data_IF_117988374832
#
_entry.id   IF_117988374832
#
_cell.length_a   1.000
_cell.length_b   1.000
_cell.length_c   1.000
_cell.angle_alpha   90.00
_cell.angle_beta   90.00
_cell.angle_gamma   90.00
#
_symmetry.space_group_name_H-M   'P 1'
#
loop_
_entity.id
_entity.type
_entity.pdbx_description
1 polymer ?
#
# COMPACT_ATOMS: atom_id res chain seq x y z
N UNK A 1 -8.04 -22.25 11.80
CA UNK A 1 -8.64 -22.28 10.75
C UNK A 1 -7.86 -22.05 9.53
N UNK A 2 -7.29 -22.30 8.70
CA UNK A 2 -6.43 -21.77 7.18
C UNK A 2 -7.17 -21.00 6.54
N UNK A 3 -6.51 -19.72 6.40
CA UNK A 3 -7.84 -19.04 5.56
C UNK A 3 -6.92 -18.08 4.19
N UNK A 4 -7.74 -18.12 3.09
CA UNK A 4 -6.96 -17.45 2.01
C UNK A 4 -6.41 -16.83 2.39
N UNK A 5 -5.23 -16.10 2.19
CA UNK A 5 -3.82 -15.30 1.98
C UNK A 5 -3.30 -15.01 0.17
N UNK A 6 -3.15 -14.08 0.39
CA UNK A 6 -2.52 -13.56 -0.80
C UNK A 6 -1.17 -14.20 -1.26
N UNK A 7 -0.34 -14.92 -0.01
CA UNK A 7 0.76 -15.88 -0.52
C UNK A 7 0.15 -17.46 -0.52
N UNK A 8 -0.79 -17.89 -0.36
CA UNK A 8 -1.68 -19.03 -0.64
C UNK A 8 -2.35 -19.11 -2.30
N UNK A 9 -3.28 -17.49 -2.01
CA UNK A 9 -4.39 -18.01 -3.35
C UNK A 9 -3.51 -17.27 -4.48
N UNK A 10 -3.56 -18.75 -5.52
CA UNK A 10 -3.15 -18.32 -6.85
C UNK A 10 -3.85 -17.83 -7.33
N UNK A 11 -4.15 -16.26 -7.55
CA UNK A 11 -4.73 -15.54 -8.60
C UNK A 11 -4.35 -15.35 -10.09
N UNK A 12 -4.60 -15.85 -11.15
CA UNK A 12 -3.51 -15.28 -12.72
C UNK A 12 -4.08 -14.12 -12.75
N UNK A 13 -4.12 -12.75 -12.37
CA UNK A 13 -4.64 -11.63 -12.62
C UNK A 13 -3.62 -10.29 -13.06
N UNK A 14 -3.19 -10.38 -14.60
CA UNK A 14 -2.06 -9.33 -14.11
C UNK A 14 -1.99 -8.02 -13.94
N UNK A 15 -3.75 -7.68 -13.70
CA UNK A 15 -3.46 -6.24 -13.16
C UNK A 15 -3.44 -6.07 -11.77
N UNK A 16 -2.83 -7.40 -11.31
CA UNK A 16 -2.85 -7.51 -9.93
C UNK A 16 -1.12 -7.16 -9.49
N UNK A 17 0.11 -6.10 -10.46
CA UNK A 17 1.29 -5.84 -11.02
C UNK A 17 1.84 -6.44 -9.33
N UNK A 18 1.56 -5.42 -8.33
CA UNK A 18 2.15 -5.13 -7.43
C UNK A 18 2.36 -6.80 -6.33
N UNK A 19 1.25 -7.31 -6.25
CA UNK A 19 0.84 -8.58 -5.59
C UNK A 19 2.00 -9.55 -6.23
N UNK A 20 1.79 -9.74 -7.95
CA UNK A 20 2.47 -10.90 -8.61
C UNK A 20 4.01 -10.99 -8.40
N UNK A 21 4.44 -9.43 -8.58
CA UNK A 21 5.70 -9.25 -8.59
C UNK A 21 6.27 -9.75 -6.96
N UNK A 22 5.86 -9.50 -5.55
CA UNK A 22 5.62 -9.58 -4.60
C UNK A 22 6.14 -10.72 -4.29
N UNK A 23 5.35 -11.89 -4.63
CA UNK A 23 5.17 -13.27 -4.73
C UNK A 23 5.87 -13.80 -5.72
N UNK A 24 6.45 -13.48 -6.66
CA UNK A 24 7.92 -13.60 -7.47
C UNK A 24 9.22 -13.28 -6.42
N UNK A 25 8.91 -12.30 -5.01
CA UNK A 25 10.03 -11.89 -4.55
C UNK A 25 11.26 -10.82 -5.99
N UNK A 26 10.13 -10.26 -6.99
CA UNK A 26 10.46 -9.10 -7.71
C UNK A 26 11.12 -7.46 -7.28
N UNK A 27 10.76 -7.81 -6.13
CA UNK A 27 11.22 -5.97 -5.22
C UNK A 27 10.65 -5.27 -6.29
N UNK A 28 9.05 -4.92 -6.22
CA UNK A 28 8.55 -3.74 -6.75
C UNK A 28 8.77 -2.82 -6.24
N UNK A 29 9.07 -1.50 -6.85
CA UNK A 29 8.80 0.26 -6.58
C UNK A 29 7.65 0.63 -6.50
N UNK A 30 7.26 1.18 -6.20
CA UNK A 30 5.99 2.13 -5.78
C UNK A 30 6.13 3.17 -5.85
N UNK A 31 5.31 4.76 -6.18
CA UNK A 31 5.64 5.70 -6.00
C UNK A 31 4.35 6.73 -5.24
N UNK A 32 4.30 7.75 -4.48
CA UNK A 32 3.37 8.44 -4.02
C UNK A 32 2.40 9.29 -5.29
N UNK A 33 0.91 9.07 -4.89
CA UNK A 33 0.97 10.83 -5.93
C UNK A 33 -0.05 11.19 -5.00
N UNK A 34 0.88 12.58 -4.62
CA UNK A 34 -0.01 13.60 -4.11
C UNK A 34 -0.46 14.43 -4.84
N UNK A 35 -0.55 14.78 -5.76
CA UNK A 35 -1.51 15.66 -7.01
C UNK A 35 -2.89 15.12 -6.80
N UNK A 36 -3.79 16.13 -6.37
CA UNK A 36 -5.06 15.62 -6.07
C UNK A 36 -6.01 15.82 -7.70
N UNK A 37 -6.66 14.47 -7.86
CA UNK A 37 -7.04 14.29 -9.29
C UNK A 37 -8.29 14.81 -9.54
N UNK A 38 -8.53 15.55 -10.83
CA UNK A 38 -9.74 16.31 -11.04
C UNK A 38 -10.08 15.75 -12.23
N UNK A 39 -10.40 13.90 -12.42
CA UNK A 39 -11.26 14.34 -13.60
C UNK A 39 -12.43 14.90 -14.13
N UNK A 40 -12.37 15.84 -14.46
CA UNK A 40 -13.61 16.74 -15.60
C UNK A 40 -12.64 16.55 -16.73
N UNK A 41 -13.15 15.68 -17.23
CA UNK A 41 -13.10 15.53 -19.41
C UNK A 41 -14.42 14.72 -19.39
N UNK A 42 -15.16 15.51 -19.98
CA UNK A 42 -16.41 15.29 -20.65
C UNK A 42 -16.24 14.80 -22.16
N UNK A 43 -15.78 13.60 -21.94
CA UNK A 43 -16.04 13.07 -23.85
C UNK A 43 -14.94 12.75 -24.57
N UNK A 44 -13.41 12.95 -24.55
CA UNK A 44 -12.28 12.18 -25.24
C UNK A 44 -11.83 11.08 -24.85
N UNK A 45 -11.53 10.75 -23.31
CA UNK A 45 -10.97 9.72 -22.55
C UNK A 45 -11.93 8.45 -22.76
N UNK A 46 -11.43 7.24 -23.56
CA UNK A 46 -12.08 6.09 -22.55
C UNK A 46 -11.87 5.55 -21.56
N UNK A 47 -11.55 6.16 -20.37
CA UNK A 47 -11.63 5.79 -19.28
C UNK A 47 -12.45 6.72 -18.27
N UNK A 48 -13.70 5.41 -18.26
CA UNK A 48 -14.58 5.82 -17.23
C UNK A 48 -14.24 5.03 -16.21
N UNK A 49 -13.56 5.76 -15.24
CA UNK A 49 -13.08 5.92 -13.74
C UNK A 49 -12.58 6.95 -13.29
N UNK A 50 -12.88 6.94 -11.57
CA UNK A 50 -12.08 7.49 -10.63
C UNK A 50 -10.64 6.67 -11.00
N UNK A 51 -9.49 7.79 -10.65
CA UNK A 51 -8.44 7.70 -10.48
C UNK A 51 -7.00 6.74 -10.36
N UNK A 52 -7.88 5.33 -9.69
CA UNK A 52 -7.56 4.13 -9.28
C UNK A 52 -7.87 3.11 -10.62
N UNK A 53 -8.95 3.47 -11.43
CA UNK A 53 -9.51 2.42 -12.58
C UNK A 53 -8.54 3.39 -13.78
N UNK A 54 -7.67 4.91 -13.75
CA UNK A 54 -6.54 4.75 -14.40
C UNK A 54 -5.58 4.60 -14.37
N UNK A 55 -5.08 4.57 -13.20
CA UNK A 55 -3.74 3.64 -12.61
C UNK A 55 -4.09 2.37 -12.97
N UNK A 56 -4.91 1.96 -12.85
CA UNK A 56 -4.68 0.24 -13.41
C UNK A 56 -5.09 0.18 -15.19
N UNK A 57 -5.01 0.96 -15.62
CA UNK A 57 -5.38 0.58 -17.09
C UNK A 57 -4.11 1.17 -17.54
N UNK A 58 -2.40 1.40 -16.81
CA UNK A 58 -1.02 1.67 -17.23
C UNK A 58 -0.62 0.41 -16.70
N UNK A 59 -1.42 -0.50 -16.15
CA UNK A 59 -0.22 -1.75 -15.20
C UNK A 59 0.48 -1.62 -14.14
N UNK A 60 -0.48 -0.88 -13.68
CA UNK A 60 -0.08 -0.07 -12.38
C UNK A 60 -1.01 -0.76 -11.40
N UNK A 61 -0.86 -1.13 -10.07
CA UNK A 61 -1.57 -1.29 -8.93
C UNK A 61 -1.88 -0.13 -8.07
N UNK A 62 -3.41 0.24 -7.74
CA UNK A 62 -3.47 1.57 -7.19
C UNK A 62 -3.92 0.83 -5.67
N UNK A 63 -2.59 1.81 -4.78
CA UNK A 63 -2.55 1.71 -3.31
C UNK A 63 -3.33 2.71 -2.75
N UNK A 64 -4.37 3.09 -2.30
CA UNK A 64 -4.85 4.14 -1.56
C UNK A 64 -4.62 4.23 -0.02
N UNK A 65 -3.90 5.11 0.36
CA UNK A 65 -3.78 5.66 1.81
C UNK A 65 -4.87 6.42 2.12
N UNK A 66 -5.55 5.66 3.38
CA UNK A 66 -6.96 6.13 3.90
C UNK A 66 -6.10 6.79 5.32
N UNK A 67 -6.58 8.27 5.29
CA UNK A 67 -6.77 8.85 6.68
C UNK A 67 -6.73 8.42 8.02
N UNK A 68 -7.44 7.62 8.34
CA UNK A 68 -7.60 6.62 9.55
C UNK A 68 -8.40 5.40 9.41
N UNK A 69 -8.83 4.14 10.83
CA UNK A 69 -9.40 2.88 10.58
C UNK A 69 -10.97 3.04 10.52
N UNK A 70 -11.62 4.49 9.94
CA UNK A 70 -13.26 3.82 9.88
C UNK A 70 -13.22 3.21 8.82
N UNK A 71 -14.15 2.52 8.97
CA UNK A 71 -14.83 1.27 8.27
C UNK A 71 -15.35 1.81 6.84
N UNK A 72 -16.59 3.14 6.64
CA UNK A 72 -16.78 3.77 5.85
C UNK A 72 -15.27 4.25 4.58
N UNK A 73 -14.65 4.29 5.33
CA UNK A 73 -13.45 4.87 4.57
C UNK A 73 -12.46 3.82 4.11
N UNK A 74 -12.29 2.71 4.75
CA UNK A 74 -12.02 1.74 3.99
C UNK A 74 -12.40 0.78 3.34
N UNK A 75 -13.81 0.69 3.18
CA UNK A 75 -14.75 0.15 1.89
C UNK A 75 -14.96 1.40 1.08
N UNK A 76 -14.43 2.70 1.01
CA UNK A 76 -14.60 3.53 -0.01
C UNK A 76 -13.75 3.07 -0.66
N UNK A 77 -12.62 3.20 -0.12
CA UNK A 77 -11.07 3.24 -1.11
C UNK A 77 -11.11 2.18 -1.76
N UNK A 78 -11.44 0.82 -1.63
CA UNK A 78 -11.60 -0.46 -1.85
C UNK A 78 -13.03 -0.65 -2.98
N UNK A 79 -14.08 -0.02 -2.70
CA UNK A 79 -15.00 -0.02 -3.86
C UNK A 79 -14.72 1.40 -4.73
N UNK A 80 -13.92 2.08 -4.51
CA UNK A 80 -13.27 2.75 -5.91
C UNK A 80 -12.36 2.14 -6.62
N UNK A 81 -11.78 0.79 -6.51
CA UNK A 81 -11.30 -0.59 -6.94
C UNK A 81 -10.21 0.00 -6.95
N UNK A 82 -9.64 0.19 -5.27
CA UNK A 82 -8.18 -0.06 -4.63
C UNK A 82 -7.74 -1.48 -4.78
N UNK A 83 -6.74 -2.14 -5.03
CA UNK A 83 -6.05 -2.98 -5.18
C UNK A 83 -5.38 -3.10 -3.76
N UNK A 84 -5.19 -2.14 -3.46
CA UNK A 84 -4.98 -2.26 -1.75
C UNK A 84 -5.09 -1.12 -1.10
N UNK A 85 -5.12 -1.04 0.33
CA UNK A 85 -5.18 0.13 1.05
C UNK A 85 -3.49 0.31 2.10
N UNK A 86 -3.18 1.36 2.32
CA UNK A 86 -2.40 1.80 3.48
C UNK A 86 -2.66 2.54 4.47
N UNK A 87 -2.96 2.07 5.46
CA UNK A 87 -3.02 3.18 6.94
C UNK A 87 -2.77 3.40 8.05
N UNK A 88 -2.68 4.54 8.19
CA UNK A 88 -1.58 5.33 8.81
C UNK A 88 -1.84 5.11 10.20
N UNK A 89 -0.87 5.14 11.17
CA UNK A 89 -1.18 5.21 12.91
C UNK A 89 -1.33 4.05 13.53
N UNK A 90 -0.64 3.06 12.86
CA UNK A 90 -1.57 1.48 14.01
C UNK A 90 -0.61 1.42 14.82
N UNK A 91 -1.15 1.24 16.02
CA UNK A 91 -0.81 1.25 17.66
C UNK A 91 -0.74 0.18 18.14
N UNK A 92 -1.87 -0.69 17.44
CA UNK A 92 -2.09 -1.81 18.32
C UNK A 92 -2.81 -2.86 17.52
N UNK A 93 -2.88 -3.84 18.28
CA UNK A 93 -3.19 -5.27 17.73
C UNK A 93 -4.75 -5.41 17.46
N UNK A 94 -5.50 -4.65 17.74
CA UNK A 94 -6.96 -4.85 17.81
C UNK A 94 -7.53 -3.31 16.82
N UNK A 95 -6.74 -2.78 16.40
CA UNK A 95 -6.49 -1.85 15.36
C UNK A 95 -6.36 -2.60 13.96
N UNK A 96 -5.21 -2.79 13.95
CA UNK A 96 -4.89 -3.81 12.83
C UNK A 96 -5.98 -5.08 12.73
N UNK A 97 -6.50 -5.71 13.85
CA UNK A 97 -7.77 -6.69 13.43
C UNK A 97 -8.96 -6.13 12.75
N UNK A 98 -8.83 -4.56 13.16
CA UNK A 98 -10.43 -4.00 12.58
C UNK A 98 -10.42 -3.64 11.37
N UNK A 99 -9.03 -2.70 10.84
CA UNK A 99 -8.57 -2.74 9.28
C UNK A 99 -8.79 -3.72 8.65
N UNK A 100 -8.57 -5.59 8.88
CA UNK A 100 -8.59 -6.72 7.85
C UNK A 100 -10.05 -6.86 8.27
N UNK A 101 -10.73 -6.82 9.32
CA UNK A 101 -12.06 -7.33 8.72
C UNK A 101 -13.14 -5.95 8.39
N UNK A 102 -12.66 -4.68 8.25
CA UNK A 102 -13.43 -3.90 7.49
C UNK A 102 -12.35 -4.35 5.81
N UNK A 103 -11.63 -4.62 5.72
CA UNK A 103 -10.89 -4.95 4.03
C UNK A 103 -11.76 -5.80 3.85
N UNK A 104 -12.01 -7.34 4.37
CA UNK A 104 -12.33 -8.50 3.64
C UNK A 104 -13.99 -8.99 3.50
N UNK A 105 -14.56 -9.38 2.61
CA UNK A 105 -15.99 -9.81 2.65
C UNK A 105 -15.99 -11.27 3.48
N UNK A 106 -17.22 -11.33 3.90
CA UNK A 106 -18.11 -12.30 4.92
C UNK A 106 -17.47 -13.58 4.61
N UNK A 107 -17.07 -14.68 4.68
CA UNK A 107 -17.03 -14.89 6.61
C UNK A 107 -15.97 -14.21 6.92
N UNK A 108 -15.11 -13.63 6.16
CA UNK A 108 -13.46 -12.96 6.94
C UNK A 108 -13.27 -11.95 7.39
N UNK A 109 -14.46 -11.26 6.95
CA UNK A 109 -15.10 -9.96 7.17
C UNK A 109 -16.35 -9.22 7.14
N UNK A 110 -16.16 -7.89 7.29
CA UNK A 110 -17.74 -7.14 7.47
C UNK A 110 -18.02 -6.32 6.23
N UNK A 111 -16.67 -6.08 4.71
CA UNK A 111 -16.65 -5.35 4.24
C UNK A 111 -18.31 -5.92 3.23
N UNK A 112 -18.76 -4.91 2.90
CA UNK A 112 -20.78 -5.40 1.91
C UNK A 112 -20.04 -5.40 0.74
N UNK A 113 -20.42 -6.07 -0.32
CA UNK A 113 -20.29 -5.39 -2.05
C UNK A 113 -21.61 -4.65 -1.88
N UNK A 114 -21.22 -3.83 -2.90
CA UNK A 114 -22.34 -2.64 -3.84
C UNK A 114 -21.85 -1.51 -4.84
N UNK A 115 -20.25 -1.94 -5.32
CA UNK A 115 -20.14 -1.19 -6.09
C UNK A 115 -19.61 -1.87 -7.61
N UNK A 116 -19.64 -1.60 -8.00
CA UNK A 116 -19.53 -2.24 -9.42
C UNK A 116 -18.12 -2.02 -10.16
N UNK A 117 -17.36 -0.94 -9.91
CA UNK A 117 -15.87 -0.46 -9.91
C UNK A 117 -14.65 -1.54 -9.92
N UNK A 118 -14.37 -1.86 -8.83
CA UNK A 118 -13.20 -3.16 -7.99
C UNK A 118 -13.72 -3.76 -8.93
N UNK A 119 -14.50 -4.58 -9.56
CA UNK A 119 -14.41 -5.83 -11.18
C UNK A 119 -13.67 -4.74 -12.18
N UNK A 120 -14.06 -3.59 -12.58
CA UNK A 120 -13.56 -2.95 -13.79
C UNK A 120 -12.49 -2.52 -13.62
N UNK A 121 -11.71 -2.31 -11.97
CA UNK A 121 -10.36 -1.80 -11.81
C UNK A 121 -9.48 -3.25 -11.74
N UNK A 122 -10.15 -4.02 -11.34
CA UNK A 122 -9.18 -5.70 -11.47
C UNK A 122 -9.16 -6.24 -12.36
N UNK A 123 -10.02 -5.68 -13.60
CA UNK A 123 -10.31 -6.50 -14.95
C UNK A 123 -11.12 -7.75 -14.85
N UNK A 124 -11.95 -7.54 -14.32
CA UNK A 124 -12.78 -9.29 -13.95
C UNK A 124 -14.30 -8.65 -13.50
N UNK A 125 -15.25 -9.37 -13.66
CA UNK A 125 -16.61 -9.55 -13.16
C UNK A 125 -16.99 -9.47 -11.52
N UNK A 126 -17.74 -9.21 -11.80
CA UNK A 126 -18.06 -8.73 -9.86
C UNK A 126 -18.15 -9.86 -9.16
N UNK A 127 -18.74 -11.34 -9.73
CA UNK A 127 -19.11 -12.44 -9.27
C UNK A 127 -17.38 -13.18 -8.50
N UNK A 128 -16.48 -12.92 -9.50
CA UNK A 128 -15.34 -13.50 -9.26
C UNK A 128 -14.84 -12.67 -8.80
N UNK A 129 -14.44 -11.44 -9.13
CA UNK A 129 -13.92 -10.31 -7.71
C UNK A 129 -14.31 -11.16 -6.45
N UNK A 130 -15.60 -10.77 -6.03
CA UNK A 130 -15.84 -10.99 -4.41
C UNK A 130 -15.34 -12.56 -4.33
N UNK A 131 -14.57 -13.69 -4.98
CA UNK A 131 -14.61 -14.93 -4.33
C UNK A 131 -13.01 -14.60 -4.16
N UNK A 132 -12.18 -13.94 -5.32
CA UNK A 132 -10.49 -13.14 -4.77
C UNK A 132 -10.14 -12.66 -4.15
N UNK A 133 -10.91 -11.44 -3.81
CA UNK A 133 -11.00 -9.65 -3.41
C UNK A 133 -10.35 -10.24 -2.41
N UNK A 134 -10.33 -11.25 -1.30
CA UNK A 134 -10.27 -11.30 0.31
C UNK A 134 -8.76 -11.96 0.46
N UNK A 135 -8.43 -13.17 -0.70
CA UNK A 135 -6.85 -13.07 -1.18
C UNK A 135 -6.69 -12.16 -1.83
N UNK A 136 -6.77 -11.22 -2.68
CA UNK A 136 -5.87 -10.42 -3.40
C UNK A 136 -5.52 -9.08 -2.52
N UNK A 137 -6.33 -8.33 -2.11
CA UNK A 137 -5.94 -7.12 -1.28
C UNK A 137 -4.83 -6.65 -0.52
N UNK A 138 -4.28 -6.29 -1.23
CA UNK A 138 -3.28 -6.08 -0.14
C UNK A 138 -3.67 -5.07 1.46
N UNK A 139 -2.92 -5.10 2.31
CA UNK A 139 -3.67 -4.59 3.25
C UNK A 139 -1.98 -3.89 4.11
N UNK A 140 -1.58 -2.78 3.70
CA UNK A 140 -0.63 -2.04 4.31
C UNK A 140 -0.97 -1.09 5.66
N UNK A 141 -0.26 -1.83 6.71
CA UNK A 141 -0.13 -1.17 8.00
C UNK A 141 0.69 -0.32 8.43
N UNK A 142 1.12 1.02 8.72
CA UNK A 142 1.96 1.80 9.07
C UNK A 142 2.41 1.91 10.39
N UNK A 143 3.67 1.59 10.55
CA UNK A 143 4.39 1.70 12.11
C UNK A 143 5.00 3.12 12.19
N UNK A 144 4.28 3.89 13.17
CA UNK A 144 4.67 5.62 12.89
C UNK A 144 5.12 6.61 14.40
N UNK A 145 4.54 5.51 15.21
CA UNK A 145 4.68 5.94 16.52
C UNK A 145 5.23 4.74 17.75
N UNK A 146 5.66 5.33 18.61
CA UNK A 146 6.53 4.69 19.77
C UNK A 146 5.78 3.05 20.50
N UNK A 147 4.54 4.03 20.30
CA UNK A 147 3.27 2.54 21.35
C UNK A 147 3.31 1.45 20.25
N UNK A 148 3.50 1.96 18.47
CA UNK A 148 3.11 0.91 17.13
C UNK A 148 4.62 -0.07 17.19
N UNK A 149 5.83 0.70 17.68
CA UNK A 149 6.89 0.24 17.82
C UNK A 149 7.30 -0.90 19.03
N UNK A 150 6.79 -0.29 19.91
CA UNK A 150 6.46 -1.02 21.23
C UNK A 150 5.30 -2.38 20.99
N UNK A 151 3.95 -2.37 20.22
CA UNK A 151 3.43 -3.20 19.34
C UNK A 151 3.58 -3.99 18.28
N UNK A 152 4.62 -3.81 17.95
CA UNK A 152 4.91 -4.30 16.37
C UNK A 152 4.83 -5.65 16.28
N UNK A 153 4.93 -6.82 17.15
CA UNK A 153 5.28 -7.85 17.12
C UNK A 153 3.69 -8.83 17.28
N UNK A 154 2.71 -8.11 18.12
CA UNK A 154 1.42 -7.98 18.33
C UNK A 154 0.48 -7.96 17.28
N UNK A 155 1.21 -6.95 16.61
CA UNK A 155 0.56 -6.49 15.48
C UNK A 155 0.74 -7.18 14.29
N UNK A 156 1.60 -7.37 14.05
CA UNK A 156 2.56 -7.78 12.85
C UNK A 156 2.04 -9.76 12.84
N UNK A 157 1.76 -10.08 14.38
CA UNK A 157 0.92 -11.45 14.57
C UNK A 157 -0.71 -11.80 13.94
N UNK A 158 -1.45 -10.15 13.68
CA UNK A 158 -2.53 -10.25 13.34
C UNK A 158 -2.78 -11.43 12.05
N UNK A 159 -4.28 -12.49 12.25
CA UNK A 159 -4.36 -13.26 10.85
C UNK A 159 -5.12 -12.34 9.97
N UNK A 160 -4.57 -11.93 8.82
CA UNK A 160 -5.16 -11.76 7.52
C UNK A 160 -4.51 -10.23 7.44
N UNK A 161 -3.82 -9.61 8.83
CA UNK A 161 -2.65 -8.81 8.14
C UNK A 161 -1.61 -9.83 8.27
N UNK A 162 -1.95 -9.92 6.46
CA UNK A 162 -1.19 -11.50 5.99
C UNK A 162 0.05 -11.65 5.96
N UNK A 163 0.89 -12.38 5.38
CA UNK A 163 2.35 -12.47 4.65
C UNK A 163 2.28 -11.56 3.39
N UNK A 164 0.69 -10.42 3.12
CA UNK A 164 0.55 -10.10 1.95
C UNK A 164 1.00 -8.54 2.25
N UNK A 165 1.00 -7.83 3.56
CA UNK A 165 0.62 -6.71 4.13
C UNK A 165 1.82 -6.26 4.33
N UNK A 166 1.90 -4.81 3.97
CA UNK A 166 3.12 -4.21 3.84
C UNK A 166 3.46 -3.53 5.40
N UNK A 167 4.22 -3.50 6.28
CA UNK A 167 4.63 -2.69 7.33
C UNK A 167 5.26 -1.53 6.85
N UNK A 168 4.64 -0.36 6.54
CA UNK A 168 5.63 1.08 6.51
C UNK A 168 6.22 1.38 7.54
N UNK A 169 7.16 1.83 7.58
CA UNK A 169 7.63 2.39 8.72
C UNK A 169 7.73 4.04 8.35
N UNK A 170 7.44 5.17 9.22
CA UNK A 170 7.62 6.30 9.08
C UNK A 170 7.88 7.13 10.48
N UNK A 171 9.00 6.84 10.89
CA UNK A 171 8.71 7.16 12.48
C UNK A 171 8.72 8.66 12.99
N UNK A 172 7.68 9.16 13.56
CA UNK A 172 6.87 10.39 13.43
C UNK A 172 7.51 11.69 13.49
N UNK A 173 9.18 11.38 12.79
CA UNK A 173 10.00 12.35 12.63
C UNK A 173 10.86 11.63 11.58
N UNK A 174 11.12 12.30 10.72
CA UNK A 174 12.21 12.13 9.96
C UNK A 174 13.68 12.55 9.88
N UNK A 175 14.47 11.65 10.40
CA UNK A 175 15.73 12.45 10.85
C UNK A 175 16.50 12.68 9.40
N UNK A 176 17.25 14.10 9.32
CA UNK A 176 17.71 15.15 8.52
C UNK A 176 18.36 14.00 7.68
N UNK A 177 19.38 12.86 8.18
CA UNK A 177 20.14 12.02 7.36
C UNK A 177 19.77 10.41 7.40
N UNK A 178 18.82 10.14 8.53
CA UNK A 178 18.24 8.70 8.53
C UNK A 178 19.09 8.05 9.20
N UNK A 179 20.32 8.19 9.91
CA UNK A 179 21.50 7.46 10.30
C UNK A 179 21.17 7.84 11.65
N UNK A 180 20.32 8.09 12.52
CA UNK A 180 19.64 7.83 13.84
C UNK A 180 19.94 6.47 14.33
N UNK A 181 20.96 6.49 15.47
CA UNK A 181 20.93 4.97 15.77
C UNK A 181 19.36 4.41 16.56
N UNK A 182 18.56 5.40 17.14
CA UNK A 182 17.33 4.90 17.17
C UNK A 182 16.73 4.73 16.42
N UNK A 183 16.80 5.28 15.25
CA UNK A 183 15.50 5.30 13.91
C UNK A 183 15.95 3.99 13.52
N UNK A 184 17.50 3.77 12.97
CA UNK A 184 17.92 2.08 12.68
C UNK A 184 17.60 1.12 13.21
N UNK A 185 17.79 0.93 14.66
CA UNK A 185 16.98 0.25 15.40
C UNK A 185 15.57 -0.16 15.95
N UNK A 186 14.61 0.93 15.45
CA UNK A 186 13.57 1.13 15.43
C UNK A 186 13.12 0.03 13.95
N UNK A 187 13.50 0.68 13.13
CA UNK A 187 13.47 -0.20 11.64
C UNK A 187 13.55 -1.36 11.79
N UNK A 188 14.92 -1.88 12.06
CA UNK A 188 15.52 -3.26 12.38
C UNK A 188 14.62 -4.12 13.58
N UNK A 189 13.82 -3.66 14.50
CA UNK A 189 12.86 -4.21 15.16
C UNK A 189 11.44 -4.86 14.31
N UNK A 190 11.60 -3.68 13.14
CA UNK A 190 10.27 -3.76 12.66
C UNK A 190 10.23 -4.73 11.54
N UNK A 191 11.40 -4.67 11.08
CA UNK A 191 11.93 -5.47 9.78
C UNK A 191 11.56 -6.87 10.68
N UNK A 192 12.30 -7.24 11.78
CA UNK A 192 12.47 -8.60 12.70
C UNK A 192 11.16 -9.03 13.09
N UNK A 193 10.30 -8.31 13.42
CA UNK A 193 9.19 -8.78 13.33
C UNK A 193 8.28 -9.15 12.24
N UNK A 194 8.03 -8.39 11.44
CA UNK A 194 7.45 -8.83 10.61
C UNK A 194 8.21 -10.01 9.49
N UNK A 195 9.25 -10.27 9.86
CA UNK A 195 9.79 -11.49 8.86
C UNK A 195 9.73 -12.72 10.19
N UNK A 196 9.33 -12.56 11.15
CA UNK A 196 9.24 -13.38 12.31
C UNK A 196 8.12 -13.84 11.82
N UNK A 197 6.65 -12.68 11.54
CA UNK A 197 5.50 -13.28 11.23
C UNK A 197 5.16 -13.63 9.43
N UNK A 198 6.28 -13.50 8.61
CA UNK A 198 6.16 -14.12 7.11
C UNK A 198 5.35 -12.60 6.75
N UNK A 199 5.59 -11.37 7.26
CA UNK A 199 5.33 -10.41 6.42
C UNK A 199 5.99 -9.37 5.76
N UNK A 200 5.49 -9.25 4.66
CA UNK A 200 6.33 -7.87 3.13
C UNK A 200 6.92 -6.85 4.24
N UNK A 201 8.07 -6.19 4.26
CA UNK A 201 7.81 -4.56 4.41
C UNK A 201 8.42 -3.98 3.50
N UNK A 202 7.62 -2.44 3.64
CA UNK A 202 8.08 -1.38 2.90
C UNK A 202 8.93 -0.17 3.46
N UNK A 203 9.39 0.70 2.99
CA UNK A 203 9.84 2.37 3.34
C UNK A 203 9.76 3.21 2.75
N UNK A 204 9.48 4.07 2.61
CA UNK A 204 9.35 5.08 1.82
C UNK A 204 11.02 5.93 1.67
N UNK A 205 11.57 6.24 0.56
CA UNK A 205 12.66 6.41 0.04
C UNK A 205 12.80 7.99 -0.80
N UNK A 206 13.52 8.69 -0.45
CA UNK A 206 13.41 10.38 -0.74
C UNK A 206 14.14 10.29 -2.40
N UNK A 207 15.25 9.50 -2.82
CA UNK A 207 15.73 9.15 -3.56
C UNK A 207 16.43 8.14 -4.47
N UNK A 208 16.60 7.75 -5.22
CA UNK A 208 17.54 6.84 -6.11
C UNK A 208 18.47 5.83 -5.50
N UNK A 209 19.45 6.47 -5.02
CA UNK A 209 20.42 6.05 -4.29
C UNK A 209 19.80 5.40 -2.64
N UNK A 210 19.21 6.08 -1.90
CA UNK A 210 18.58 5.48 -0.88
C UNK A 210 17.83 4.29 -1.12
N UNK A 211 17.17 4.30 -2.24
CA UNK A 211 16.42 3.74 -2.68
C UNK A 211 16.97 1.69 -2.76
N UNK A 212 18.05 2.14 -3.58
CA UNK A 212 19.00 0.96 -4.12
C UNK A 212 19.54 0.45 -2.69
N UNK A 213 19.69 1.16 -1.65
CA UNK A 213 20.50 0.45 -0.35
C UNK A 213 18.92 -0.08 0.28
N UNK A 214 17.81 0.99 0.25
CA UNK A 214 16.66 -0.16 1.08
C UNK A 214 16.44 -1.23 0.29
N UNK A 215 16.63 -1.33 -0.98
CA UNK A 215 15.66 -2.31 -1.20
C UNK A 215 17.09 -3.64 -1.19
N UNK A 216 18.02 -3.40 -0.53
CA UNK A 216 18.99 -4.63 0.30
C UNK A 216 17.22 -5.02 1.22
N UNK A 217 17.19 -4.98 2.30
CA UNK A 217 16.45 -4.90 2.94
C UNK A 217 14.62 -5.30 2.88
N UNK A 218 14.44 -4.26 2.15
CA UNK A 218 12.77 -3.89 2.11
C UNK A 218 12.51 -4.98 0.74
N UNK A 219 11.30 -5.22 0.96
CA UNK A 219 10.43 -6.06 -0.07
C UNK A 219 9.62 -5.20 -1.50
N UNK A 220 9.58 -4.07 -0.92
CA UNK A 220 9.29 -2.83 -1.93
C UNK A 220 9.29 -1.72 -1.37
N UNK A 221 9.88 -0.64 -2.17
CA UNK A 221 9.74 1.06 -1.77
C UNK A 221 8.55 1.70 -2.33
N UNK A 222 8.37 2.66 -1.68
CA UNK A 222 8.04 3.99 -1.92
C UNK A 222 8.64 5.01 -2.42
N UNK A 223 9.24 5.15 -3.76
CA UNK A 223 10.27 5.53 -4.51
C UNK A 223 9.33 7.54 -4.75
N UNK A 224 9.96 8.72 -3.61
CA UNK A 224 9.60 10.11 -3.61
C UNK A 224 8.08 9.99 -4.24
N UNK A 225 7.57 11.12 -4.53
CA UNK A 225 6.26 11.49 -4.54
C UNK A 225 6.15 12.51 -5.49
N UNK A 226 5.41 12.49 -6.69
CA UNK A 226 4.95 13.59 -8.03
C UNK A 226 4.92 15.25 -7.90
N UNK A 227 4.82 15.45 -6.38
CA UNK A 227 5.06 17.14 -6.58
C UNK A 227 6.10 16.98 -6.25
N UNK A 228 6.67 16.50 -5.58
CA UNK A 228 8.40 16.67 -5.43
C UNK A 228 9.58 16.55 -6.48
N UNK A 229 8.91 15.87 -7.59
CA UNK A 229 9.78 15.23 -8.56
C UNK A 229 9.55 16.41 -9.79
N UNK A 230 8.02 17.37 -9.35
CA UNK A 230 7.78 17.79 -10.60
C UNK A 230 9.05 19.35 -10.00
N UNK A 231 8.10 19.44 -8.73
CA UNK A 231 8.85 20.28 -8.14
C UNK A 231 10.28 20.49 -8.22
N UNK A 232 11.15 19.60 -8.22
CA UNK A 232 12.42 19.44 -8.59
C UNK A 232 13.14 19.75 -10.19
N UNK A 233 12.18 19.49 -10.77
CA UNK A 233 12.38 19.30 -12.49
C UNK A 233 12.13 20.98 -12.69
N UNK A 234 11.25 21.67 -12.23
CA UNK A 234 10.82 22.78 -12.72
C UNK A 234 11.89 23.80 -11.72
N UNK A 235 12.34 23.55 -10.52
CA UNK A 235 13.62 24.37 -9.92
C UNK A 235 14.84 23.99 -10.64
N UNK A 236 15.19 23.22 -11.16
CA UNK A 236 16.08 22.70 -12.03
C UNK A 236 16.47 23.96 -13.32
N UNK A 237 15.31 23.50 -14.24
CA UNK A 237 15.06 24.46 -15.27
C UNK A 237 14.93 25.86 -15.05
N UNK A 238 14.00 26.60 -14.03
CA UNK A 238 14.10 27.65 -13.75
C UNK A 238 15.55 28.50 -13.37
N UNK A 239 16.17 27.39 -12.75
CA UNK A 239 17.63 28.18 -12.28
C UNK A 239 18.23 28.30 -13.74
N UNK A 240 18.24 27.18 -14.81
CA UNK A 240 19.12 27.10 -15.94
C UNK A 240 18.65 28.62 -16.72
N UNK A 241 17.25 28.80 -17.12
CA UNK A 241 16.80 29.59 -17.72
C UNK A 241 17.22 31.23 -16.93
N UNK A 242 17.30 31.33 -15.83
CA UNK A 242 17.88 32.40 -15.04
C UNK A 242 19.52 33.07 -15.18
N UNK A 243 20.04 31.82 -15.39
CA UNK A 243 21.70 31.78 -15.54
C UNK A 243 21.91 32.06 -16.81
#
# INVERSE_FOLDING_TARGET
>A
MSYPTAIITKVNNPRLCLLNMLQREEKPIMTFMGLPYFPHCSGCCNVRGGPTSAIAAQNVSPIVRIRMTYRDLIKRALDAGAHGIVVPQINTAEEARSVVSHSKFPPQGFRGQGSPFPGIAHGTDIPTYMKTANGTIITCLQIETKEGLENVDSICAVPGVGPNDLALSLLGYVPAKGDEPEFVQAIDKIVAAARKHGKWVSRLSNDGNAAKDHLEVFDTIALSYDVRAIQNWYKAELKTARS
#
